data_IF_362418939266
#
_entry.id   IF_362418939266
#
_cell.length_a   1.000
_cell.length_b   1.000
_cell.length_c   1.000
_cell.angle_alpha   90.00
_cell.angle_beta   90.00
_cell.angle_gamma   90.00
#
_symmetry.space_group_name_H-M   'P 1'
#
loop_
_entity.id
_entity.type
_entity.pdbx_description
1 polymer ?
#
# COMPACT_ATOMS: atom_id res chain seq x y z
N UNK A 1 -40.30 -20.84 -25.57
CA UNK A 1 -40.15 -19.39 -24.51
C UNK A 1 -39.81 -19.78 -22.83
N UNK A 2 -39.61 -21.20 -22.88
CA UNK A 2 -38.91 -21.33 -21.35
C UNK A 2 -37.35 -21.54 -21.47
N UNK A 3 -37.00 -21.40 -22.56
CA UNK A 3 -35.22 -21.36 -22.97
C UNK A 3 -34.47 -20.55 -23.11
N UNK A 4 -35.08 -19.41 -23.04
CA UNK A 4 -34.50 -18.07 -22.34
C UNK A 4 -34.05 -17.67 -20.84
N UNK A 5 -35.19 -18.58 -19.90
CA UNK A 5 -35.21 -17.99 -18.95
C UNK A 5 -34.16 -18.92 -17.45
N UNK A 6 -33.50 -19.87 -18.71
CA UNK A 6 -32.33 -20.51 -17.78
C UNK A 6 -31.00 -20.57 -17.93
N UNK A 7 -31.07 -19.39 -19.27
CA UNK A 7 -29.57 -18.26 -19.15
C UNK A 7 -29.55 -17.43 -18.33
N UNK A 8 -30.23 -16.94 -18.12
CA UNK A 8 -30.24 -15.76 -17.28
C UNK A 8 -30.13 -16.05 -15.35
N UNK A 9 -30.85 -16.76 -14.78
CA UNK A 9 -30.42 -18.16 -14.00
C UNK A 9 -29.09 -18.13 -13.06
N UNK A 10 -27.69 -18.71 -14.12
CA UNK A 10 -27.08 -19.09 -14.20
C UNK A 10 -25.79 -17.85 -13.83
N UNK A 11 -26.32 -16.20 -14.57
CA UNK A 11 -25.80 -15.24 -14.20
C UNK A 11 -25.34 -14.66 -13.25
N UNK A 12 -26.32 -15.01 -12.17
CA UNK A 12 -26.81 -14.32 -11.02
C UNK A 12 -26.75 -14.67 -9.40
N UNK A 13 -26.01 -16.16 -9.67
CA UNK A 13 -25.33 -16.35 -8.59
C UNK A 13 -24.26 -16.05 -7.64
N UNK A 14 -23.95 -14.67 -7.25
CA UNK A 14 -23.08 -14.09 -6.61
C UNK A 14 -22.90 -12.81 -6.59
N UNK A 15 -23.89 -11.66 -6.57
CA UNK A 15 -23.48 -10.43 -6.16
C UNK A 15 -23.29 -10.30 -4.80
N UNK A 16 -21.57 -10.57 -5.12
CA UNK A 16 -20.68 -10.75 -4.31
C UNK A 16 -19.73 -9.48 -3.34
N UNK A 17 -19.85 -9.35 -2.26
CA UNK A 17 -19.32 -7.59 -1.62
C UNK A 17 -20.51 -6.35 -1.93
N UNK A 18 -21.18 -6.44 -1.01
CA UNK A 18 -22.42 -5.49 -1.30
C UNK A 18 -22.66 -5.04 -3.02
N UNK A 19 -23.29 -6.30 -3.60
CA UNK A 19 -23.30 -6.34 -4.84
C UNK A 19 -22.51 -6.04 -5.78
N UNK A 20 -21.32 -5.82 -5.32
CA UNK A 20 -20.44 -5.54 -6.81
C UNK A 20 -19.56 -6.50 -7.16
N UNK A 21 -18.50 -7.24 -8.14
CA UNK A 21 -17.61 -8.30 -8.27
C UNK A 21 -17.22 -8.69 -7.20
N UNK A 22 -17.15 -10.08 -7.18
CA UNK A 22 -16.00 -10.80 -6.00
C UNK A 22 -14.56 -10.31 -6.04
N UNK A 23 -13.74 -9.90 -6.60
CA UNK A 23 -12.60 -8.96 -6.45
C UNK A 23 -12.76 -8.00 -5.65
N UNK A 24 -13.96 -7.16 -6.02
CA UNK A 24 -13.45 -5.69 -4.75
C UNK A 24 -13.23 -6.52 -3.68
N UNK A 25 -14.11 -7.08 -2.82
CA UNK A 25 -13.61 -7.42 -1.49
C UNK A 25 -12.34 -7.80 -1.01
N UNK A 26 -11.43 -8.25 -2.28
CA UNK A 26 -9.80 -8.47 -2.05
C UNK A 26 -9.07 -7.65 -2.29
N UNK A 27 -9.71 -6.83 -3.25
CA UNK A 27 -8.68 -5.35 -3.30
C UNK A 27 -8.98 -4.54 -2.37
N UNK A 28 -10.55 -3.91 -2.04
CA UNK A 28 -10.61 -3.29 -0.66
C UNK A 28 -10.33 -3.81 0.75
N UNK A 29 -9.82 -5.23 0.79
CA UNK A 29 -9.38 -5.49 2.42
C UNK A 29 -7.39 -5.59 1.75
N UNK A 30 -7.03 -5.63 0.81
CA UNK A 30 -5.46 -5.12 0.61
C UNK A 30 -5.40 -3.47 0.45
N UNK A 31 -6.20 -2.82 0.30
CA UNK A 31 -6.22 -1.11 0.49
C UNK A 31 -5.93 -0.75 1.74
N UNK A 32 -7.37 -1.23 2.65
CA UNK A 32 -7.80 -1.30 3.59
C UNK A 32 -6.58 -1.49 4.31
N UNK A 33 -6.47 -2.76 4.72
CA UNK A 33 -4.83 -3.13 5.62
C UNK A 33 -3.03 -2.25 4.98
N UNK A 34 -3.03 -2.44 3.83
CA UNK A 34 -1.91 -1.09 3.58
C UNK A 34 -1.98 0.45 4.57
N UNK A 35 -3.29 0.99 4.20
CA UNK A 35 -3.88 1.84 4.82
C UNK A 35 -3.67 1.93 6.33
N UNK A 36 -4.47 0.81 6.61
CA UNK A 36 -3.68 0.96 8.43
C UNK A 36 -2.35 0.72 8.75
N UNK A 37 -1.80 0.13 7.81
CA UNK A 37 0.34 -0.01 8.11
C UNK A 37 0.14 1.20 8.21
N UNK A 38 0.35 2.43 6.99
CA UNK A 38 0.68 3.59 6.60
C UNK A 38 0.77 4.42 7.40
N UNK A 39 -1.08 4.90 7.92
CA UNK A 39 -1.33 5.21 9.06
C UNK A 39 -0.96 5.37 10.10
N UNK A 40 -0.58 3.91 10.45
CA UNK A 40 -0.46 3.53 11.88
C UNK A 40 0.92 3.95 12.16
N UNK A 41 1.63 3.45 11.22
CA UNK A 41 3.41 3.69 11.12
C UNK A 41 3.65 5.56 11.33
N UNK A 42 3.14 6.02 10.14
CA UNK A 42 2.70 7.40 9.86
C UNK A 42 2.47 8.49 11.44
N UNK A 43 1.46 8.01 12.27
CA UNK A 43 0.86 8.36 13.18
C UNK A 43 2.37 8.52 14.28
N UNK A 44 3.22 7.32 14.95
CA UNK A 44 3.98 7.27 16.06
C UNK A 44 5.13 7.59 14.84
N UNK A 45 5.99 7.68 14.25
CA UNK A 45 7.00 7.85 12.98
C UNK A 45 7.83 8.96 13.91
N UNK A 46 7.04 9.91 13.35
CA UNK A 46 7.46 11.53 14.18
C UNK A 46 8.01 11.23 15.15
N UNK A 47 7.30 10.98 16.41
CA UNK A 47 7.43 10.68 17.65
C UNK A 47 8.70 9.70 17.38
N UNK A 48 9.15 8.65 17.63
CA UNK A 48 9.73 7.65 17.12
C UNK A 48 11.32 8.32 16.89
N UNK A 49 11.36 9.27 16.19
CA UNK A 49 12.28 9.70 15.45
C UNK A 49 12.47 11.05 16.42
N UNK A 50 11.88 11.83 16.89
CA UNK A 50 12.38 12.86 17.78
C UNK A 50 12.37 12.45 19.10
N UNK A 51 11.78 11.41 20.35
CA UNK A 51 12.22 11.24 21.36
C UNK A 51 13.32 11.03 21.65
N UNK A 52 13.99 11.13 23.05
CA UNK A 52 15.31 10.85 23.04
C UNK A 52 15.60 9.08 23.04
N UNK A 53 16.74 9.20 23.60
CA UNK A 53 17.80 7.78 23.65
C UNK A 53 17.27 7.17 24.03
N UNK A 54 17.25 7.58 25.14
CA UNK A 54 16.56 7.04 26.52
C UNK A 54 15.54 6.88 26.81
N UNK A 55 14.81 7.02 26.10
CA UNK A 55 13.16 7.00 26.02
C UNK A 55 12.65 5.71 24.38
N UNK A 56 13.78 5.02 23.81
CA UNK A 56 13.47 4.73 22.93
C UNK A 56 13.03 4.89 21.70
N UNK A 57 13.93 6.31 21.80
CA UNK A 57 13.63 7.10 20.44
C UNK A 57 15.01 7.32 19.99
N UNK A 58 15.27 7.93 18.53
CA UNK A 58 16.26 8.25 17.95
C UNK A 58 17.31 9.69 18.26
N UNK A 59 16.43 10.34 18.99
CA UNK A 59 17.35 11.80 19.46
C UNK A 59 17.41 12.77 18.31
N UNK A 60 16.59 12.44 16.90
CA UNK A 60 16.91 13.59 16.58
C UNK A 60 16.03 15.07 16.55
N UNK A 61 16.61 16.07 16.08
CA UNK A 61 15.94 17.04 16.33
C UNK A 61 14.76 17.24 15.72
N UNK A 62 13.51 17.92 16.45
CA UNK A 62 12.31 18.13 15.72
C UNK A 62 12.06 18.60 14.43
N UNK A 63 12.92 19.72 14.16
CA UNK A 63 13.08 19.90 12.37
C UNK A 63 13.35 19.08 11.12
N UNK A 64 14.39 18.21 11.93
CA UNK A 64 15.09 17.32 10.96
C UNK A 64 14.16 15.86 11.01
N UNK A 65 13.47 15.67 12.18
CA UNK A 65 12.42 14.56 11.92
C UNK A 65 10.85 15.09 11.12
N UNK A 66 10.93 16.55 11.31
CA UNK A 66 9.53 17.03 10.04
C UNK A 66 9.86 17.12 9.03
N UNK A 67 11.45 17.44 8.46
CA UNK A 67 11.84 17.23 7.47
C UNK A 67 11.98 15.93 7.01
N UNK A 68 12.38 15.19 7.36
CA UNK A 68 12.14 13.81 6.88
C UNK A 68 10.95 13.50 6.77
N UNK A 69 9.77 13.50 7.11
CA UNK A 69 8.48 12.99 7.47
C UNK A 69 7.59 13.57 6.01
N UNK A 70 8.20 15.03 5.44
CA UNK A 70 7.79 16.13 4.55
C UNK A 70 8.33 14.98 3.33
N UNK A 71 9.53 14.45 3.72
CA UNK A 71 10.36 14.17 1.82
C UNK A 71 9.80 12.79 1.80
N UNK A 72 9.65 12.07 2.80
CA UNK A 72 8.78 11.03 2.88
C UNK A 72 7.59 10.93 3.00
N UNK A 73 6.33 12.02 2.71
CA UNK A 73 5.47 11.98 1.90
C UNK A 73 5.49 12.35 0.17
N UNK A 74 6.56 13.34 0.14
CA UNK A 74 6.80 13.67 -1.10
C UNK A 74 7.09 12.50 -2.37
N UNK A 75 8.26 11.84 -1.67
CA UNK A 75 8.85 10.63 -2.33
C UNK A 75 7.37 9.67 -2.67
N UNK A 76 6.09 9.23 -1.82
CA UNK A 76 5.73 8.25 -2.22
C UNK A 76 4.86 8.78 -3.22
N UNK A 77 4.28 9.92 -3.44
CA UNK A 77 3.80 10.60 -4.55
C UNK A 77 4.83 10.24 -5.90
N UNK A 78 5.96 10.09 -5.82
CA UNK A 78 7.38 10.37 -6.89
C UNK A 78 6.78 8.83 -7.28
N UNK A 79 7.07 8.21 -6.20
CA UNK A 79 6.98 6.74 -6.62
C UNK A 79 6.07 6.04 -7.14
N UNK A 80 4.72 6.46 -6.95
CA UNK A 80 3.60 6.24 -7.19
C UNK A 80 3.38 6.46 -9.23
N UNK A 81 4.06 7.19 -9.85
CA UNK A 81 4.21 7.71 -10.93
C UNK A 81 5.08 6.30 -11.70
N UNK A 82 6.30 6.30 -10.87
CA UNK A 82 7.10 4.90 -11.56
C UNK A 82 6.67 3.84 -11.31
N UNK A 83 5.95 3.39 -10.17
CA UNK A 83 4.85 2.48 -9.67
C UNK A 83 3.94 1.95 -11.11
N UNK A 84 2.79 2.94 -11.53
CA UNK A 84 2.07 2.41 -12.36
C UNK A 84 2.73 2.81 -13.82
N UNK A 85 4.19 3.06 -14.01
CA UNK A 85 4.89 2.78 -15.68
C UNK A 85 5.35 1.67 -15.49
N UNK A 86 6.06 0.90 -14.26
CA UNK A 86 6.61 -0.26 -13.92
C UNK A 86 5.33 -1.78 -14.39
N UNK A 87 4.05 -1.09 -14.15
CA UNK A 87 2.83 -2.00 -13.94
C UNK A 87 2.66 -2.54 -15.41
N UNK A 88 2.68 -0.85 -16.48
CA UNK A 88 2.22 -1.29 -17.74
C UNK A 88 3.04 -1.95 -18.70
N UNK A 89 4.13 -1.87 -17.82
CA UNK A 89 5.21 -2.07 -19.16
C UNK A 89 5.88 -3.13 -18.65
N UNK A 90 5.83 -3.89 -17.12
CA UNK A 90 6.87 -4.97 -17.19
C UNK A 90 6.79 -6.02 -16.26
N UNK A 91 5.55 -5.33 -15.11
CA UNK A 91 5.05 -6.91 -14.62
C UNK A 91 3.66 -7.24 -14.58
N UNK A 92 2.74 -6.27 -14.89
CA UNK A 92 1.48 -6.25 -14.97
C UNK A 92 0.90 -5.99 -13.43
N UNK A 93 -0.80 -5.58 -13.38
CA UNK A 93 -0.65 -5.35 -11.97
C UNK A 93 -0.97 -6.06 -10.92
N UNK A 94 -0.94 -6.50 -11.31
CA UNK A 94 -1.48 -8.04 -10.25
C UNK A 94 -0.10 -8.29 -9.40
N UNK A 95 1.21 -8.46 -10.47
CA UNK A 95 2.48 -8.94 -9.47
C UNK A 95 3.02 -7.40 -9.14
N UNK A 96 2.86 -6.47 -9.72
CA UNK A 96 3.46 -5.18 -9.03
C UNK A 96 2.90 -4.87 -7.65
N UNK A 97 1.28 -5.23 -7.36
CA UNK A 97 0.90 -4.78 -6.26
C UNK A 97 1.30 -6.10 -5.21
N UNK A 98 1.38 -7.05 -5.85
CA UNK A 98 1.85 -8.36 -4.55
C UNK A 98 3.33 -7.92 -4.38
N UNK A 99 4.55 -7.48 -5.35
CA UNK A 99 5.76 -6.83 -4.70
C UNK A 99 5.81 -5.64 -3.95
N UNK A 100 5.23 -4.82 -4.18
CA UNK A 100 5.06 -3.80 -3.62
C UNK A 100 4.61 -3.89 -1.86
N UNK A 101 3.34 -4.82 -1.79
CA UNK A 101 3.10 -5.15 -0.28
C UNK A 101 4.10 -5.77 -0.08
N UNK A 102 5.02 -6.72 -0.42
CA UNK A 102 5.95 -7.57 0.41
C UNK A 102 7.15 -6.30 0.86
N UNK A 103 7.53 -5.79 -0.09
CA UNK A 103 7.96 -3.99 0.13
C UNK A 103 7.75 -3.43 1.28
N UNK A 104 6.60 -3.13 1.69
CA UNK A 104 5.65 -2.51 2.67
C UNK A 104 6.07 -3.25 3.86
N UNK A 105 5.62 -4.66 3.73
CA UNK A 105 5.73 -5.25 5.06
C UNK A 105 7.33 -5.59 5.56
N UNK A 106 8.36 -5.51 4.56
CA UNK A 106 9.52 -5.40 4.87
C UNK A 106 10.29 -4.69 5.39
N UNK A 107 9.48 -3.46 5.19
CA UNK A 107 9.82 -2.01 5.45
C UNK A 107 9.44 -1.19 7.20
N UNK A 108 8.23 -2.44 7.30
CA UNK A 108 7.32 -2.30 9.06
C UNK A 108 8.23 -3.38 9.48
N UNK A 109 8.89 -4.55 8.92
CA UNK A 109 9.77 -5.66 9.73
C UNK A 109 10.72 -4.93 9.94
N UNK A 110 11.78 -3.83 9.03
CA UNK A 110 12.53 -2.97 9.59
C UNK A 110 12.71 -2.38 10.51
N UNK A 111 11.27 -1.44 10.78
CA UNK A 111 11.21 -0.78 11.85
C UNK A 111 11.26 -1.14 13.24
N UNK A 112 10.66 -2.54 12.68
CA UNK A 112 10.38 -3.34 14.16
C UNK A 112 11.72 -3.40 15.06
N UNK A 113 12.87 -3.84 14.02
CA UNK A 113 13.81 -4.53 14.89
C UNK A 113 14.75 -3.15 15.64
N UNK A 114 15.61 -3.31 16.67
CA UNK A 114 15.86 -2.38 17.71
C UNK A 114 17.55 -2.00 16.37
N UNK A 115 17.45 -2.03 15.31
CA UNK A 115 18.62 -1.37 14.47
C UNK A 115 18.90 0.04 14.63
N UNK A 116 18.15 0.88 15.26
CA UNK A 116 18.12 2.24 15.00
C UNK A 116 18.20 3.01 13.86
N UNK A 117 19.13 3.95 13.45
CA UNK A 117 18.53 5.01 12.09
C UNK A 117 19.03 4.24 11.08
N UNK A 118 19.71 3.94 10.85
CA UNK A 118 19.68 2.64 9.62
C UNK A 118 18.80 2.41 9.34
N UNK A 119 17.68 1.56 9.73
CA UNK A 119 16.57 0.84 9.86
C UNK A 119 16.03 1.65 9.76
N UNK A 120 15.41 3.11 9.95
CA UNK A 120 14.80 4.03 9.62
C UNK A 120 15.11 4.62 7.91
N UNK A 121 16.20 4.52 8.01
CA UNK A 121 16.10 4.63 6.37
C UNK A 121 15.96 3.76 5.44
N UNK A 122 16.18 2.59 5.62
CA UNK A 122 15.89 1.58 4.78
C UNK A 122 14.65 1.31 5.25
N UNK A 123 13.79 1.40 5.77
CA UNK A 123 12.32 1.28 6.31
C UNK A 123 11.40 2.47 5.28
N UNK A 124 12.17 3.61 5.00
CA UNK A 124 11.46 4.71 4.04
C UNK A 124 11.54 4.48 2.97
N UNK A 125 12.86 3.63 2.29
CA UNK A 125 13.08 3.14 1.15
C UNK A 125 12.07 2.06 0.68
N UNK A 126 11.97 1.89 1.21
CA UNK A 126 11.03 -0.11 1.71
C UNK A 126 9.93 0.56 1.21
N UNK A 127 9.16 1.37 1.99
CA UNK A 127 7.44 1.39 2.47
C UNK A 127 7.49 2.35 1.28
N UNK A 128 8.37 3.49 0.99
CA UNK A 128 8.03 4.58 -0.26
C UNK A 128 7.70 4.04 -1.53
N UNK A 129 8.67 2.94 -2.21
CA UNK A 129 9.18 2.03 -3.09
C UNK A 129 7.61 1.24 -2.71
N UNK A 130 7.48 0.29 -2.49
CA UNK A 130 6.34 -0.73 -2.28
C UNK A 130 4.79 0.02 -2.24
N UNK A 131 4.74 1.09 -1.30
CA UNK A 131 3.45 1.97 -1.47
C UNK A 131 3.07 2.31 -3.26
N UNK A 132 4.03 3.08 -3.66
CA UNK A 132 4.44 3.80 -5.07
C UNK A 132 4.08 2.38 -6.27
N UNK A 133 4.71 1.34 -5.77
CA UNK A 133 4.10 0.02 -6.45
C UNK A 133 2.64 -0.41 -6.39
N UNK A 134 2.14 -0.51 -4.96
CA UNK A 134 0.74 -0.93 -5.14
C UNK A 134 -0.26 0.10 -5.10
N UNK A 135 -0.65 1.31 -4.79
CA UNK A 135 -1.59 2.58 -5.02
C UNK A 135 -2.14 2.34 -6.27
N UNK A 136 -1.41 2.55 -7.03
CA UNK A 136 -1.49 3.08 -8.24
C UNK A 136 -2.47 1.85 -9.10
N UNK A 137 -1.51 0.71 -8.90
CA UNK A 137 -1.85 -0.45 -9.85
C UNK A 137 -2.92 -1.23 -8.81
N UNK A 138 -3.53 -0.84 -7.76
CA UNK A 138 -4.72 -1.43 -6.71
C UNK A 138 -5.91 -0.79 -7.75
N UNK A 139 -5.40 0.76 -7.79
CA UNK A 139 -7.22 1.25 -8.89
C UNK A 139 -7.56 1.07 -9.94
N UNK A 140 -6.61 0.35 -10.59
CA UNK A 140 -6.24 -0.26 -12.22
C UNK A 140 -6.73 -1.33 -11.76
N UNK A 141 -6.58 -2.42 -10.99
CA UNK A 141 -7.57 -3.28 -10.67
C UNK A 141 -8.85 -3.03 -10.34
N UNK A 142 -9.20 -2.17 -9.74
CA UNK A 142 -10.75 -2.21 -9.36
C UNK A 142 -11.17 -1.90 -10.98
N UNK A 143 -10.67 -0.88 -11.51
CA UNK A 143 -11.44 -0.45 -12.67
C UNK A 143 -11.53 -1.97 -14.00
N UNK A 144 -10.52 -2.51 -13.94
CA UNK A 144 -10.59 -4.10 -14.52
C UNK A 144 -11.45 -4.78 -14.21
N UNK A 145 -12.26 -5.14 -12.82
CA UNK A 145 -13.14 -5.86 -12.68
C UNK A 145 -14.51 -5.06 -13.47
N UNK A 146 -14.41 -4.66 -13.63
CA UNK A 146 -15.79 -3.92 -14.76
C UNK A 146 -16.10 -3.81 -16.06
N UNK A 147 -16.63 -4.93 -16.54
CA UNK A 147 -16.63 -4.75 -18.01
C UNK A 147 -17.49 -3.57 -18.63
N UNK A 148 -17.21 -2.70 -19.52
CA UNK A 148 -18.11 -1.52 -20.21
C UNK A 148 -19.36 -2.02 -20.97
#
# INVERSE_FOLDING_TARGET
>A
MQQHDQTDQERRADDSFFGQPRGLSTLFFTEMWERFSYYGMRAILLYYMYFSVTKGGLGFDQSLAASIMAIYGSLVYLTSVIGGFVSDRILGSRRTVFYGGVLIMLGHIALSLPMGSPALFASIVLITVGTGLLKPNISEMVGGLYTE
#
